data_IF_641985713219
#
_entry.id   IF_641985713219
#
_cell.length_a   1.000
_cell.length_b   1.000
_cell.length_c   1.000
_cell.angle_alpha   90.00
_cell.angle_beta   90.00
_cell.angle_gamma   90.00
#
_symmetry.space_group_name_H-M   'P 1'
#
loop_
_entity.id
_entity.type
_entity.pdbx_description
1 polymer ?
#
# COMPACT_ATOMS: atom_id res chain seq x y z
N UNK A 1 11.65 -5.68 -12.61
CA UNK A 1 10.63 -6.46 -12.06
C UNK A 1 11.22 -8.25 -12.43
N UNK A 2 10.96 -8.29 -13.48
CA UNK A 2 11.67 -9.33 -14.55
C UNK A 2 12.48 -10.20 -13.71
N UNK A 3 13.76 -10.35 -12.85
CA UNK A 3 14.67 -10.77 -12.14
C UNK A 3 14.10 -11.00 -11.01
N UNK A 4 13.16 -10.10 -10.19
CA UNK A 4 12.72 -10.64 -9.15
C UNK A 4 12.02 -12.29 -8.99
N UNK A 5 12.52 -13.32 -8.03
CA UNK A 5 11.84 -14.60 -8.11
C UNK A 5 10.12 -14.18 -7.61
N UNK A 6 9.82 -15.00 -8.41
CA UNK A 6 8.45 -15.34 -7.59
C UNK A 6 8.48 -16.19 -6.34
N UNK A 7 8.47 -15.97 -4.66
CA UNK A 7 8.32 -16.50 -4.17
C UNK A 7 6.92 -16.79 -3.68
N UNK A 8 6.13 -17.72 -2.84
CA UNK A 8 5.02 -17.82 -2.50
C UNK A 8 5.27 -17.87 -0.63
N UNK A 9 4.79 -16.63 0.19
CA UNK A 9 5.31 -16.71 1.33
C UNK A 9 4.59 -18.29 1.72
N UNK A 10 5.93 -18.64 3.30
CA UNK A 10 5.44 -20.16 3.72
C UNK A 10 4.89 -19.22 4.79
N UNK A 11 5.23 -18.04 5.54
CA UNK A 11 4.31 -17.52 6.56
C UNK A 11 4.19 -15.78 6.68
N UNK A 12 3.25 -15.46 6.59
CA UNK A 12 3.41 -14.02 6.07
C UNK A 12 2.30 -13.36 6.72
N UNK A 13 3.17 -12.37 7.51
CA UNK A 13 2.07 -10.89 8.48
C UNK A 13 1.91 -9.73 7.95
N UNK A 14 0.75 -9.87 7.31
CA UNK A 14 0.04 -7.79 7.43
C UNK A 14 -0.74 -7.49 8.41
N UNK A 15 -0.72 -8.31 9.78
CA UNK A 15 -1.81 -7.55 10.35
C UNK A 15 -0.60 -6.74 11.55
N UNK A 16 0.18 -7.11 12.15
CA UNK A 16 0.94 -6.23 12.49
C UNK A 16 2.28 -5.33 11.63
N UNK A 17 2.49 -6.22 10.94
CA UNK A 17 3.88 -5.42 9.56
C UNK A 17 3.67 -5.74 8.46
N UNK A 18 4.14 -5.77 7.42
CA UNK A 18 4.81 -6.47 6.31
C UNK A 18 6.03 -7.42 6.16
N UNK A 19 4.93 -8.32 6.79
CA UNK A 19 6.54 -9.31 6.95
C UNK A 19 6.73 -10.88 5.71
N UNK A 20 7.07 -11.15 5.21
CA UNK A 20 7.19 -12.80 4.74
C UNK A 20 8.51 -13.37 5.33
N UNK A 21 8.46 -14.93 5.01
CA UNK A 21 9.15 -15.75 5.24
C UNK A 21 9.12 -17.13 5.07
N UNK A 22 10.35 -17.66 4.26
CA UNK A 22 9.82 -18.94 3.93
C UNK A 22 10.09 -19.98 4.43
N UNK A 23 10.18 -21.51 4.50
CA UNK A 23 10.06 -22.30 5.26
C UNK A 23 11.65 -22.30 5.94
N UNK A 24 12.38 -22.56 5.11
CA UNK A 24 13.85 -22.81 5.86
C UNK A 24 14.63 -21.13 5.09
N UNK A 25 15.62 -20.53 5.47
CA UNK A 25 16.19 -19.68 5.47
C UNK A 25 16.90 -19.75 4.08
N UNK A 26 16.79 -18.34 3.28
CA UNK A 26 17.49 -18.67 1.63
C UNK A 26 18.78 -18.57 1.57
N UNK A 27 19.13 -19.18 0.86
CA UNK A 27 20.96 -18.89 0.80
C UNK A 27 21.51 -17.38 0.32
N UNK A 28 22.54 -16.84 1.18
CA UNK A 28 23.07 -15.67 0.83
C UNK A 28 22.73 -14.94 -0.27
N UNK A 29 22.91 -16.02 -1.32
CA UNK A 29 22.70 -15.44 -3.16
C UNK A 29 21.65 -15.44 -3.11
N UNK A 30 20.79 -15.54 -2.86
CA UNK A 30 19.14 -15.40 -2.84
C UNK A 30 18.75 -14.22 -2.31
N UNK A 31 19.61 -13.70 -1.17
CA UNK A 31 19.15 -12.91 -0.52
C UNK A 31 20.20 -11.54 -1.17
N UNK A 32 21.07 -11.76 -1.28
CA UNK A 32 22.08 -10.60 -1.79
C UNK A 32 20.75 -9.69 -3.26
N UNK A 33 20.99 -11.15 -4.22
CA UNK A 33 20.07 -11.09 -5.30
C UNK A 33 18.89 -9.95 -5.31
N UNK A 34 17.87 -10.50 -4.19
CA UNK A 34 16.87 -9.83 -3.61
C UNK A 34 17.09 -8.39 -2.94
N UNK A 35 17.86 -7.94 -2.44
CA UNK A 35 18.47 -6.97 -1.92
C UNK A 35 18.67 -5.71 -2.87
N UNK A 36 19.81 -6.64 -4.10
CA UNK A 36 20.17 -5.78 -4.77
C UNK A 36 19.54 -5.25 -5.80
N UNK A 37 18.20 -5.94 -6.15
CA UNK A 37 16.79 -5.44 -7.17
C UNK A 37 16.27 -4.85 -6.20
N UNK A 38 15.65 -4.99 -4.73
CA UNK A 38 15.02 -3.77 -4.17
C UNK A 38 15.79 -2.49 -3.75
N UNK A 39 16.87 -2.59 -4.24
CA UNK A 39 17.89 -1.29 -3.71
C UNK A 39 17.95 0.00 -4.93
N UNK A 40 17.74 -1.06 -6.08
CA UNK A 40 17.86 -0.44 -7.75
C UNK A 40 16.11 0.36 -7.40
N UNK A 41 15.19 0.23 -6.66
CA UNK A 41 13.96 0.93 -6.95
C UNK A 41 14.07 2.23 -5.74
N UNK A 42 14.71 2.21 -5.19
CA UNK A 42 15.22 4.03 -4.23
C UNK A 42 14.74 4.88 -5.13
N UNK A 43 14.66 6.12 -4.26
CA UNK A 43 14.54 6.23 -3.17
C UNK A 43 13.02 4.82 -2.15
N UNK A 44 13.26 4.61 -1.76
CA UNK A 44 11.87 4.02 -0.89
C UNK A 44 11.51 4.69 0.33
N UNK A 45 10.27 5.31 0.12
CA UNK A 45 9.59 6.38 1.10
C UNK A 45 8.97 5.67 2.06
N UNK A 46 7.76 4.68 1.67
CA UNK A 46 6.24 4.14 2.74
C UNK A 46 7.14 3.01 2.73
N UNK A 47 6.90 2.45 4.23
CA UNK A 47 7.45 0.93 4.32
C UNK A 47 7.08 0.61 6.43
N UNK A 48 8.25 0.21 7.05
CA UNK A 48 9.00 -0.63 6.30
C UNK A 48 8.72 -1.49 5.79
N UNK A 49 9.23 -3.09 5.23
CA UNK A 49 8.68 -4.05 4.60
C UNK A 49 10.07 -5.43 5.39
N UNK A 50 9.93 -6.58 5.47
CA UNK A 50 10.61 -7.79 5.46
C UNK A 50 10.58 -8.88 4.83
N UNK A 51 11.55 -8.78 3.89
CA UNK A 51 11.15 -9.69 2.57
C UNK A 51 11.76 -10.77 2.65
N UNK A 52 12.16 -12.21 3.12
CA UNK A 52 12.98 -12.86 3.35
C UNK A 52 14.19 -13.15 3.73
N UNK A 53 14.35 -12.10 5.14
CA UNK A 53 15.86 -11.87 5.49
C UNK A 53 16.18 -10.54 5.25
N UNK A 54 15.71 -9.66 4.00
CA UNK A 54 15.32 -8.29 3.45
C UNK A 54 14.86 -7.15 4.05
N UNK A 55 15.42 -6.45 5.30
CA UNK A 55 14.43 -5.52 5.67
C UNK A 55 15.09 -4.44 4.94
N UNK A 56 13.67 -3.62 4.05
CA UNK A 56 14.00 -2.01 3.44
C UNK A 56 13.36 -0.94 4.78
N UNK A 57 14.38 -0.45 5.11
CA UNK A 57 14.39 0.07 6.16
C UNK A 57 13.92 1.53 5.44
N UNK A 58 12.66 2.16 5.25
CA UNK A 58 11.95 3.32 4.58
C UNK A 58 12.14 4.81 5.30
N UNK A 59 12.59 5.80 4.59
CA UNK A 59 12.29 7.12 4.95
C UNK A 59 11.34 7.42 5.70
N UNK A 60 9.86 6.80 5.77
CA UNK A 60 8.42 7.19 6.71
C UNK A 60 8.86 6.16 7.49
N UNK A 61 8.55 5.91 8.78
CA UNK A 61 7.88 5.14 9.35
C UNK A 61 6.13 5.03 9.61
N UNK A 62 6.05 4.07 8.14
CA UNK A 62 4.45 4.19 8.08
C UNK A 62 3.62 3.12 8.95
N UNK A 63 4.07 2.79 9.41
CA UNK A 63 3.55 1.55 10.66
C UNK A 63 3.06 2.29 11.62
N UNK A 64 3.79 3.40 11.92
CA UNK A 64 3.49 4.31 12.50
C UNK A 64 2.37 5.17 13.22
N UNK A 65 2.22 5.83 11.69
CA UNK A 65 0.67 6.17 11.30
C UNK A 65 0.04 5.38 10.88
N UNK A 66 0.06 4.00 10.43
CA UNK A 66 -1.22 3.42 10.61
C UNK A 66 -1.43 2.78 12.26
N UNK A 67 -0.53 2.73 13.00
CA UNK A 67 -1.27 2.26 14.59
C UNK A 67 -1.65 3.17 15.11
N UNK A 68 -1.70 4.52 14.54
CA UNK A 68 -2.57 5.54 15.28
C UNK A 68 -3.81 6.01 14.90
N UNK A 69 -4.32 5.52 13.08
CA UNK A 69 -4.95 5.74 12.36
C UNK A 69 -6.10 4.35 12.79
N UNK A 70 -5.67 3.06 12.54
CA UNK A 70 -6.27 2.20 13.16
C UNK A 70 -7.37 1.63 14.01
N UNK A 71 -7.50 2.84 15.44
CA UNK A 71 -8.54 2.41 16.34
C UNK A 71 -9.45 3.23 16.15
N UNK A 72 -9.29 4.25 15.33
CA UNK A 72 -10.54 5.66 14.55
C UNK A 72 -10.74 4.81 13.41
N UNK A 73 -10.45 3.62 12.48
CA UNK A 73 -11.24 2.86 11.31
C UNK A 73 -12.49 2.20 11.82
N UNK A 74 -14.19 2.30 11.16
CA UNK A 74 -14.84 1.44 10.87
C UNK A 74 -13.83 0.06 10.89
N UNK A 75 -14.31 -1.18 11.42
CA UNK A 75 -14.09 -2.36 11.01
C UNK A 75 -13.80 -2.74 9.34
N UNK A 76 -12.58 -2.79 9.32
CA UNK A 76 -11.94 -3.12 7.83
C UNK A 76 -12.84 -4.17 6.99
N UNK A 77 -13.17 -5.19 7.88
CA UNK A 77 -13.50 -6.98 7.62
C UNK A 77 -14.69 -6.66 6.27
N UNK A 78 -13.93 -7.42 5.14
CA UNK A 78 -14.60 -7.33 4.05
C UNK A 78 -14.65 -6.06 2.61
N UNK A 79 -14.62 -5.23 3.59
CA UNK A 79 -14.63 -3.63 2.78
C UNK A 79 -13.87 -3.39 1.55
N UNK A 80 -13.81 -2.92 0.61
CA UNK A 80 -13.31 -2.64 -0.61
C UNK A 80 -12.91 -1.82 -0.52
N UNK A 81 -11.66 -1.02 -0.87
CA UNK A 81 -11.06 0.26 -0.07
C UNK A 81 -10.48 0.92 -1.10
N UNK A 82 -10.32 2.20 -1.73
CA UNK A 82 -9.71 3.15 -2.26
C UNK A 82 -8.63 3.86 -1.31
N UNK A 83 -7.09 3.64 -1.42
CA UNK A 83 -5.87 4.66 -0.93
C UNK A 83 -5.11 5.41 -2.00
N UNK A 84 -5.51 7.06 -1.51
CA UNK A 84 -5.50 7.63 -2.84
C UNK A 84 -4.15 8.08 -2.84
N UNK A 85 -3.18 8.07 -3.65
CA UNK A 85 -1.70 8.31 -3.48
C UNK A 85 -1.34 7.48 -2.74
N UNK A 86 -1.26 6.19 -2.73
CA UNK A 86 -0.46 4.96 -1.94
C UNK A 86 0.64 5.09 -1.74
N UNK A 87 1.26 5.81 -2.65
CA UNK A 87 2.75 5.31 -2.85
C UNK A 87 3.22 3.73 -2.90
N UNK A 88 4.04 2.96 -1.97
CA UNK A 88 4.58 2.07 -2.63
C UNK A 88 3.51 0.99 -2.36
N UNK A 89 2.26 1.53 -1.63
CA UNK A 89 1.21 0.61 -1.08
C UNK A 89 1.53 -0.12 0.14
N UNK A 90 2.30 0.70 0.88
CA UNK A 90 2.66 0.35 2.29
C UNK A 90 1.14 -0.09 2.99
N UNK A 91 0.51 0.98 2.93
CA UNK A 91 -0.69 1.26 3.64
C UNK A 91 -2.21 -0.34 3.19
N UNK A 92 -2.12 -0.09 1.85
CA UNK A 92 -2.99 -1.19 1.75
C UNK A 92 -2.48 -2.75 1.79
N UNK A 93 -1.34 -3.26 1.78
CA UNK A 93 -1.19 -4.38 2.70
C UNK A 93 -1.58 -4.25 4.20
N UNK A 94 -1.59 -3.34 4.89
CA UNK A 94 -1.67 -2.91 6.29
C UNK A 94 -3.29 -3.34 6.45
N UNK A 95 -3.97 -2.60 5.41
CA UNK A 95 -5.59 -2.69 5.00
C UNK A 95 -6.10 -4.50 5.10
N UNK A 96 -5.24 -4.93 4.47
CA UNK A 96 -5.73 -6.63 3.81
C UNK A 96 -5.29 -7.28 5.27
N UNK A 97 -4.54 -6.47 5.99
CA UNK A 97 -4.45 -7.72 7.29
C UNK A 97 -5.36 -7.06 8.29
N UNK A 98 -5.47 -6.03 8.14
CA UNK A 98 -6.88 -5.71 8.93
C UNK A 98 -8.23 -6.44 8.48
N UNK A 99 -8.22 -6.96 7.24
CA UNK A 99 -9.57 -7.96 7.38
C UNK A 99 -10.30 -7.20 5.83
N UNK A 100 -9.62 -6.30 4.77
CA UNK A 100 -10.07 -6.02 3.73
C UNK A 100 -10.34 -6.72 2.98
N UNK A 101 -11.35 -6.83 2.06
CA UNK A 101 -11.76 -7.55 0.82
C UNK A 101 -10.51 -7.55 -0.14
N UNK A 102 -10.86 -6.23 -0.91
CA UNK A 102 -9.70 -5.71 -1.59
C UNK A 102 -9.60 -3.95 -1.47
N UNK A 103 -7.86 -3.75 -1.56
CA UNK A 103 -7.27 -2.72 -2.01
C UNK A 103 -6.93 -1.94 -2.77
N UNK A 104 -7.08 -1.20 -3.31
CA UNK A 104 -7.32 -0.42 -4.53
C UNK A 104 -6.46 0.86 -4.28
N UNK A 105 -4.87 0.96 -5.31
CA UNK A 105 -4.40 1.95 -4.89
C UNK A 105 -4.15 2.64 -6.09
N UNK A 106 -4.21 4.69 -6.16
CA UNK A 106 -4.04 4.95 -6.90
C UNK A 106 -3.13 6.09 -6.52
N UNK A 107 -1.67 5.93 -7.97
CA UNK A 107 -0.43 6.87 -7.46
C UNK A 107 -0.13 6.73 -9.26
N UNK A 108 0.29 7.92 -9.90
CA UNK A 108 0.51 8.40 -11.17
C UNK A 108 2.25 8.08 -11.46
N UNK A 109 2.84 8.03 -9.96
CA UNK A 109 4.37 8.06 -10.02
C UNK A 109 4.70 6.20 -10.44
N UNK A 110 5.44 6.50 -11.39
CA UNK A 110 5.92 4.44 -12.22
C UNK A 110 7.04 3.84 -10.82
N UNK A 111 7.73 4.60 -10.38
CA UNK A 111 8.04 3.97 -9.06
C UNK A 111 7.76 3.28 -8.20
N UNK A 112 6.30 4.12 -8.10
CA UNK A 112 5.70 3.39 -6.86
C UNK A 112 4.92 2.25 -7.32
N UNK A 113 4.44 2.00 -8.86
CA UNK A 113 3.65 0.96 -9.39
C UNK A 113 5.21 0.07 -9.29
N UNK A 114 6.29 0.47 -9.82
CA UNK A 114 7.33 -1.11 -10.02
C UNK A 114 7.89 -1.34 -7.89
N UNK A 115 7.88 -0.34 -7.20
CA UNK A 115 7.84 -1.00 -5.99
C UNK A 115 6.85 -1.82 -5.59
N UNK A 116 5.56 -1.30 -5.56
CA UNK A 116 4.60 -2.44 -5.30
C UNK A 116 4.25 -3.82 -5.75
N UNK A 117 4.64 -3.72 -7.64
CA UNK A 117 4.85 -5.48 -8.24
C UNK A 117 5.88 -6.00 -7.87
N UNK A 118 7.10 -5.51 -7.52
CA UNK A 118 8.41 -6.24 -6.62
C UNK A 118 7.47 -6.78 -5.31
N UNK A 119 6.97 -5.86 -4.54
CA UNK A 119 6.58 -6.30 -3.15
C UNK A 119 5.24 -7.70 -3.35
N UNK A 120 4.19 -6.79 -4.50
CA UNK A 120 3.03 -7.91 -4.73
C UNK A 120 3.81 -9.24 -4.92
N UNK A 121 5.19 -9.65 -6.28
CA UNK A 121 5.56 -10.73 -6.55
C UNK A 121 6.32 -11.59 -5.69
N UNK A 122 7.02 -10.71 -4.68
CA UNK A 122 7.42 -11.48 -3.40
C UNK A 122 6.14 -11.80 -2.45
N UNK A 123 5.30 -11.69 -2.53
CA UNK A 123 4.24 -11.85 -1.66
C UNK A 123 3.49 -12.91 -2.06
N UNK A 124 3.97 -13.53 -3.35
CA UNK A 124 3.06 -14.35 -4.05
C UNK A 124 2.42 -14.63 -5.10
N UNK A 125 2.44 -13.01 -5.33
CA UNK A 125 1.43 -12.65 -6.49
C UNK A 125 -0.32 -12.38 -6.10
N UNK A 126 0.48 -11.65 -4.39
CA UNK A 126 -1.34 -11.73 -4.14
C UNK A 126 -2.09 -10.68 -4.53
N UNK A 127 -3.51 -11.08 -5.10
CA UNK A 127 -4.25 -10.63 -5.37
C UNK A 127 -5.38 -9.35 -5.08
N UNK A 128 -5.19 -9.78 -3.90
CA UNK A 128 -6.06 -8.73 -2.93
C UNK A 128 -5.84 -7.45 -2.93
N UNK A 129 -4.87 -6.79 -3.77
CA UNK A 129 -4.19 -5.23 -3.32
C UNK A 129 -3.72 -5.30 -5.10
N UNK A 130 -4.35 -4.15 -5.57
CA UNK A 130 -3.54 -3.14 -6.84
C UNK A 130 -3.24 -1.75 -6.91
N UNK A 131 -2.16 -1.75 -7.17
CA UNK A 131 -2.02 -0.10 -7.73
C UNK A 131 -1.91 -0.16 -8.99
N UNK A 132 -3.30 1.12 -9.35
CA UNK A 132 -3.15 1.54 -10.55
C UNK A 132 -2.68 3.04 -10.93
N UNK A 133 -1.72 3.16 -12.29
CA UNK A 133 -0.92 4.29 -12.40
C UNK A 133 -1.84 5.78 -12.29
N UNK A 134 -2.90 5.64 -11.67
CA UNK A 134 -3.62 7.03 -12.10
C UNK A 134 -3.54 8.02 -11.15
N UNK A 135 -3.94 8.97 -11.68
CA UNK A 135 -4.57 10.40 -10.55
C UNK A 135 -5.79 10.60 -10.17
N UNK A 136 -6.52 11.48 -9.18
CA UNK A 136 -7.51 10.84 -8.54
C UNK A 136 -8.81 11.94 -9.60
N UNK A 137 -7.81 12.85 -10.27
CA UNK A 137 -8.76 13.68 -11.40
C UNK A 137 -8.66 12.57 -12.69
N UNK A 138 -8.64 11.27 -12.81
CA UNK A 138 -9.16 10.83 -13.83
C UNK A 138 -9.73 9.37 -13.68
N UNK A 139 -10.24 9.41 -12.21
CA UNK A 139 -11.43 8.93 -11.70
C UNK A 139 -12.79 9.24 -12.05
N UNK A 140 -13.87 8.70 -12.36
CA UNK A 140 -15.21 9.00 -12.91
C UNK A 140 -15.67 8.77 -10.89
N UNK A 141 -17.25 9.64 -11.24
CA UNK A 141 -18.17 9.01 -10.12
C UNK A 141 -18.34 7.38 -9.52
N UNK A 142 -17.68 7.20 -9.41
CA UNK A 142 -17.93 5.14 -9.13
C UNK A 142 -18.35 5.40 -7.98
N UNK A 143 -18.72 5.95 -6.69
CA UNK A 143 -19.45 5.94 -6.35
C UNK A 143 -19.57 4.18 -5.35
N UNK A 144 -18.29 3.41 -5.30
CA UNK A 144 -18.19 1.79 -5.21
C UNK A 144 -17.47 1.57 -4.13
N UNK A 145 -16.58 2.31 -2.89
CA UNK A 145 -16.06 2.12 -2.15
C UNK A 145 -16.84 2.43 -0.62
N UNK A 146 -16.10 1.10 0.47
CA UNK A 146 -16.67 1.09 1.46
C UNK A 146 -15.73 2.21 2.26
N UNK A 147 -14.53 2.21 1.97
CA UNK A 147 -13.89 3.41 2.67
C UNK A 147 -12.85 3.93 1.44
N UNK A 148 -12.75 5.14 2.12
CA UNK A 148 -11.32 5.69 0.95
C UNK A 148 -10.32 6.64 1.65
N UNK A 149 -8.94 6.18 1.27
CA UNK A 149 -8.01 6.73 2.17
C UNK A 149 -7.17 8.28 1.66
N UNK A 150 -7.02 9.29 1.76
CA UNK A 150 -6.44 10.42 1.26
C UNK A 150 -5.42 10.62 2.47
N UNK A 151 -4.23 10.24 2.65
CA UNK A 151 -3.37 10.22 3.33
C UNK A 151 -2.31 11.18 2.97
N UNK A 152 -1.79 12.20 2.85
CA UNK A 152 -0.81 13.39 2.53
C UNK A 152 -1.01 13.90 0.99
N UNK A 153 -2.37 13.80 0.86
CA UNK A 153 -2.26 14.51 -0.81
C UNK A 153 -3.10 15.66 -0.81
N UNK A 154 -3.99 16.31 0.34
CA UNK A 154 -5.02 17.01 0.18
C UNK A 154 -3.44 18.80 0.21
N UNK A 155 -2.82 19.22 0.65
CA UNK A 155 -1.88 19.83 0.99
C UNK A 155 -1.28 20.01 -0.96
N UNK A 156 -1.21 19.32 -1.59
CA UNK A 156 -0.85 19.16 -3.16
C UNK A 156 -1.95 19.72 -3.67
N UNK A 157 -3.03 20.00 -3.35
CA UNK A 157 -4.14 20.32 -4.34
C UNK A 157 -4.61 21.51 -4.55
N UNK A 158 -4.54 22.02 -5.79
CA UNK A 158 -4.63 23.20 -6.27
C UNK A 158 -6.42 24.20 -5.30
N UNK A 159 -6.98 22.95 -5.49
CA UNK A 159 -8.69 23.32 -4.80
C UNK A 159 -8.90 22.10 -3.97
N UNK A 160 -8.54 22.22 -2.45
CA UNK A 160 -8.88 21.24 -1.83
C UNK A 160 -10.76 20.73 -1.92
N UNK A 161 -11.40 21.66 -1.49
CA UNK A 161 -12.64 21.59 -1.55
C UNK A 161 -13.19 20.62 -2.64
N UNK A 162 -12.67 20.27 -3.80
CA UNK A 162 -12.94 19.77 -5.28
C UNK A 162 -12.33 18.47 -4.72
N UNK A 163 -10.75 18.41 -4.28
CA UNK A 163 -10.50 17.16 -3.66
C UNK A 163 -11.69 16.38 -3.03
N UNK A 164 -12.07 16.96 -1.98
CA UNK A 164 -12.80 16.31 -1.31
C UNK A 164 -14.46 15.97 -1.76
N UNK A 165 -14.71 16.40 -2.60
CA UNK A 165 -16.23 16.24 -3.70
C UNK A 165 -15.72 14.74 -4.48
N UNK A 166 -14.47 14.92 -4.95
CA UNK A 166 -14.06 14.01 -5.46
C UNK A 166 -14.01 12.65 -5.01
N UNK A 167 -13.07 12.72 -3.75
CA UNK A 167 -13.06 11.67 -2.62
C UNK A 167 -14.81 11.26 -2.33
N UNK A 168 -15.70 11.93 -2.08
CA UNK A 168 -16.97 11.50 -1.70
C UNK A 168 -17.50 11.18 -2.92
N UNK A 169 -17.40 11.38 -4.29
CA UNK A 169 -17.56 10.56 -5.39
C UNK A 169 -16.92 9.23 -5.53
N UNK A 170 -16.38 8.65 -5.00
CA UNK A 170 -15.91 7.22 -4.91
C UNK A 170 -16.14 6.98 -3.73
N UNK A 171 -16.88 6.94 -2.40
CA UNK A 171 -17.63 6.31 -1.66
C UNK A 171 -19.25 6.00 -2.12
N UNK A 172 -19.56 4.92 -1.22
CA UNK A 172 -20.92 4.40 -1.47
C UNK A 172 -21.40 5.16 -0.11
N UNK A 173 -22.71 5.17 -0.09
CA UNK A 173 -23.70 6.10 1.13
C UNK A 173 -23.47 5.73 2.49
N UNK A 174 -23.52 5.92 3.04
CA UNK A 174 -22.54 6.12 4.59
C UNK A 174 -21.32 5.03 4.57
N UNK A 175 -20.48 5.40 3.40
CA UNK A 175 -18.89 5.24 3.33
C UNK A 175 -18.51 5.94 4.31
N UNK A 176 -17.14 5.35 4.74
CA UNK A 176 -16.04 6.09 5.62
C UNK A 176 -15.04 6.99 4.69
N UNK A 177 -14.60 8.49 4.96
CA UNK A 177 -13.34 9.22 4.68
C UNK A 177 -12.20 8.79 5.83
N UNK A 178 -10.99 8.68 5.08
CA UNK A 178 -9.88 8.59 6.11
C UNK A 178 -9.22 10.16 5.39
N UNK A 179 -8.90 10.95 6.03
CA UNK A 179 -8.18 11.97 5.66
C UNK A 179 -7.22 12.49 6.61
N UNK A 180 -5.73 12.07 6.21
CA UNK A 180 -4.71 12.35 6.65
C UNK A 180 -3.88 13.96 6.19
N UNK A 181 -2.89 14.61 6.57
CA UNK A 181 -1.98 15.11 6.26
C UNK A 181 -0.65 14.18 6.40
N UNK A 182 0.08 14.92 5.47
CA UNK A 182 1.68 14.37 5.34
C UNK A 182 2.23 13.99 6.75
N UNK A 183 2.18 15.31 7.80
CA UNK A 183 3.01 15.20 8.69
C UNK A 183 2.62 14.34 9.69
N UNK A 184 3.22 14.05 10.56
CA UNK A 184 3.58 13.72 11.98
C UNK A 184 1.95 13.37 12.52
#
# INVERSE_FOLDING_TARGET
MEFLPEIKPYRLDLLHSVTAESEGPLSAGQIKRIETLMRNLMPWRKGPFSLYGVNIDTEWRSDWKWDRVLPHLSDLTGRTILDVGCGSGYHMWRMIGAGAHLAVGIDPTQLFLCQFEAVRKLLGNDQRAHLLPLGIEQLPALKAFDTVFSMGVLYHRRSPLEHLWQLKDQLVNEGELVLGNAGY
#
